data_IF_498175092411
#
_entry.id   IF_498175092411
#
_cell.length_a   1.000
_cell.length_b   1.000
_cell.length_c   1.000
_cell.angle_alpha   90.00
_cell.angle_beta   90.00
_cell.angle_gamma   90.00
#
_symmetry.space_group_name_H-M   'P 1'
#
loop_
_entity.id
_entity.type
_entity.pdbx_description
1 polymer ?
#
# COMPACT_ATOMS: atom_id res chain seq x y z
N UNK A 1 24.75 -3.75 55.27
CA UNK A 1 24.13 -4.99 56.05
C UNK A 1 23.45 -5.14 54.84
N UNK A 2 23.58 -6.48 53.92
CA UNK A 2 22.90 -7.94 54.13
C UNK A 2 21.83 -7.94 53.55
N UNK A 3 21.37 -8.48 52.63
CA UNK A 3 21.44 -9.85 51.85
C UNK A 3 20.58 -9.56 50.32
N UNK A 4 21.16 -10.16 49.25
CA UNK A 4 21.20 -11.66 48.72
C UNK A 4 20.13 -12.40 48.82
N UNK A 5 19.52 -12.90 47.53
CA UNK A 5 19.12 -14.29 47.38
C UNK A 5 18.65 -14.12 46.12
N UNK A 6 19.37 -14.60 44.53
CA UNK A 6 19.55 -15.65 43.92
C UNK A 6 18.81 -16.76 44.18
N UNK A 7 18.01 -17.28 43.17
CA UNK A 7 17.73 -18.36 43.14
C UNK A 7 17.33 -18.55 41.01
N UNK A 8 17.92 -19.26 40.47
CA UNK A 8 18.12 -20.51 39.57
C UNK A 8 17.37 -21.65 40.07
N UNK A 9 17.39 -22.15 39.11
CA UNK A 9 16.89 -24.14 38.58
C UNK A 9 16.81 -23.61 37.52
N UNK A 10 16.91 -24.04 36.36
CA UNK A 10 17.71 -25.41 36.21
C UNK A 10 15.95 -26.23 35.64
N UNK A 11 16.22 -26.77 34.18
CA UNK A 11 16.73 -27.79 34.01
C UNK A 11 15.83 -28.89 33.33
N UNK A 12 16.17 -29.46 31.90
CA UNK A 12 16.06 -30.92 31.52
C UNK A 12 14.68 -31.27 31.30
N UNK A 13 14.52 -31.64 29.90
CA UNK A 13 14.87 -32.99 29.87
C UNK A 13 13.73 -34.24 29.03
N UNK A 14 13.52 -34.29 28.21
CA UNK A 14 12.87 -35.17 27.63
C UNK A 14 12.60 -35.37 25.99
N UNK A 15 13.79 -36.09 25.86
CA UNK A 15 13.67 -36.55 23.99
C UNK A 15 12.88 -37.96 24.55
N UNK A 16 11.58 -38.15 24.15
CA UNK A 16 11.58 -39.53 23.68
C UNK A 16 11.40 -39.62 22.15
N UNK A 17 12.32 -41.28 21.65
CA UNK A 17 12.45 -41.52 20.71
C UNK A 17 11.21 -42.57 20.44
N UNK A 18 10.30 -42.95 19.41
CA UNK A 18 9.83 -43.88 18.94
C UNK A 18 10.27 -44.11 17.66
N UNK A 19 11.04 -45.59 17.74
CA UNK A 19 11.48 -46.83 16.94
C UNK A 19 10.37 -46.79 16.08
N UNK A 20 11.42 -46.93 14.68
CA UNK A 20 10.75 -48.15 13.56
C UNK A 20 10.78 -49.49 13.63
N UNK A 21 9.12 -49.81 13.91
CA UNK A 21 8.99 -51.49 13.68
C UNK A 21 8.67 -52.09 12.39
N UNK A 22 9.65 -52.38 11.85
CA UNK A 22 9.65 -52.93 10.33
C UNK A 22 9.10 -54.60 10.90
N UNK A 23 8.16 -55.38 9.87
CA UNK A 23 8.25 -56.59 9.92
C UNK A 23 6.18 -57.16 10.91
N UNK A 24 5.72 -57.88 9.90
CA UNK A 24 5.28 -58.91 9.36
C UNK A 24 4.14 -59.14 8.23
N UNK A 25 5.34 -60.11 7.18
CA UNK A 25 4.53 -60.74 6.12
C UNK A 25 3.97 -61.90 6.76
N UNK A 26 2.94 -61.59 6.63
CA UNK A 26 1.61 -62.56 6.29
C UNK A 26 0.92 -63.04 5.36
N UNK A 27 1.28 -64.24 4.40
CA UNK A 27 1.16 -65.24 3.53
C UNK A 27 -0.27 -65.82 3.54
N UNK A 28 -1.34 -65.68 2.92
CA UNK A 28 -2.85 -65.80 2.98
C UNK A 28 -3.64 -65.72 1.87
N UNK A 29 -3.72 -66.70 1.32
CA UNK A 29 -4.66 -67.04 0.22
C UNK A 29 -5.45 -66.47 -0.53
N UNK A 30 -6.08 -66.43 -2.05
CA UNK A 30 -6.24 -65.79 -2.49
C UNK A 30 -7.83 -66.97 -2.59
N UNK A 31 -9.07 -66.24 -2.65
CA UNK A 31 -9.81 -66.73 -3.93
C UNK A 31 -9.90 -65.90 -5.10
N UNK A 32 -9.59 -66.16 -6.55
CA UNK A 32 -10.18 -65.37 -7.27
C UNK A 32 -11.78 -65.44 -7.55
N UNK A 33 -11.68 -64.45 -7.25
CA UNK A 33 -13.23 -63.75 -7.42
C UNK A 33 -13.07 -63.31 -8.80
N UNK A 34 -13.95 -64.13 -10.13
CA UNK A 34 -14.21 -63.56 -11.71
C UNK A 34 -14.91 -62.44 -11.22
N UNK A 35 -14.55 -61.46 -11.55
CA UNK A 35 -15.31 -59.68 -11.65
C UNK A 35 -16.08 -59.74 -12.87
N UNK A 36 -17.35 -59.50 -12.36
CA UNK A 36 -17.93 -59.84 -14.25
C UNK A 36 -17.54 -59.07 -14.98
N UNK A 37 -16.99 -58.93 -15.97
CA UNK A 37 -17.08 -57.82 -17.27
C UNK A 37 -17.49 -57.06 -17.14
N UNK A 38 -18.83 -56.77 -17.03
CA UNK A 38 -19.91 -55.99 -16.67
C UNK A 38 -19.65 -54.57 -15.75
N UNK A 39 -19.20 -54.62 -14.62
CA UNK A 39 -18.41 -54.35 -13.67
C UNK A 39 -17.06 -53.67 -14.11
N UNK A 40 -16.15 -54.23 -14.50
CA UNK A 40 -15.10 -53.47 -14.88
C UNK A 40 -15.57 -52.31 -16.22
N UNK A 41 -16.03 -52.67 -17.29
CA UNK A 41 -16.86 -51.70 -17.94
C UNK A 41 -17.73 -50.66 -17.29
N UNK A 42 -18.24 -50.74 -16.28
CA UNK A 42 -18.64 -49.56 -15.59
C UNK A 42 -17.61 -48.59 -14.44
N UNK A 43 -16.88 -49.43 -14.25
CA UNK A 43 -15.48 -48.69 -13.38
C UNK A 43 -14.68 -48.11 -14.28
N UNK A 44 -14.29 -48.82 -15.18
CA UNK A 44 -13.75 -48.16 -16.57
C UNK A 44 -14.28 -47.01 -17.37
N UNK A 45 -15.60 -46.85 -17.73
CA UNK A 45 -16.34 -45.83 -18.36
C UNK A 45 -16.40 -44.89 -16.96
N UNK A 46 -16.69 -44.90 -15.58
CA UNK A 46 -16.73 -44.13 -14.84
C UNK A 46 -15.95 -43.05 -14.42
N UNK A 47 -14.60 -43.86 -14.80
CA UNK A 47 -13.03 -43.01 -14.43
C UNK A 47 -12.69 -42.42 -15.66
N UNK A 48 -13.07 -42.73 -17.04
CA UNK A 48 -12.69 -41.91 -18.05
C UNK A 48 -14.11 -40.74 -17.99
N UNK A 49 -15.21 -40.83 -17.36
CA UNK A 49 -15.89 -39.41 -17.17
C UNK A 49 -15.41 -38.02 -16.41
N UNK A 50 -14.52 -39.29 -15.02
CA UNK A 50 -14.34 -38.19 -13.63
C UNK A 50 -12.96 -37.56 -14.45
N UNK A 51 -12.43 -38.41 -15.20
CA UNK A 51 -11.07 -37.62 -15.55
C UNK A 51 -11.21 -36.54 -16.78
N UNK A 52 -12.16 -37.05 -17.43
CA UNK A 52 -12.51 -36.11 -18.72
C UNK A 52 -13.06 -35.23 -18.25
N UNK A 53 -14.29 -35.06 -17.24
CA UNK A 53 -14.95 -34.06 -17.18
C UNK A 53 -14.23 -33.55 -15.62
N UNK A 54 -13.38 -33.75 -14.47
CA UNK A 54 -12.72 -33.06 -13.55
C UNK A 54 -11.59 -32.32 -14.16
N UNK A 55 -11.34 -32.40 -15.07
CA UNK A 55 -9.81 -32.11 -16.40
C UNK A 55 -10.82 -30.70 -16.58
N UNK A 56 -11.88 -30.83 -17.37
CA UNK A 56 -12.31 -29.44 -18.08
C UNK A 56 -12.93 -28.65 -16.56
N UNK A 57 -13.77 -29.10 -15.85
CA UNK A 57 -14.21 -28.40 -14.94
C UNK A 57 -12.82 -27.69 -13.78
N UNK A 58 -11.69 -28.09 -13.60
CA UNK A 58 -10.61 -27.56 -13.03
C UNK A 58 -10.09 -26.50 -14.09
N UNK A 59 -9.81 -26.37 -15.50
CA UNK A 59 -9.38 -25.65 -16.48
C UNK A 59 -10.16 -24.72 -16.02
N UNK A 60 -11.74 -25.09 -16.11
CA UNK A 60 -13.07 -23.54 -16.24
C UNK A 60 -12.32 -22.77 -14.84
N UNK A 61 -12.37 -23.47 -13.49
CA UNK A 61 -11.70 -22.80 -12.17
C UNK A 61 -10.91 -22.50 -12.39
N UNK A 62 -9.33 -23.08 -12.36
CA UNK A 62 -8.38 -22.82 -11.95
C UNK A 62 -7.11 -22.12 -13.55
N UNK A 63 -7.85 -22.04 -14.81
CA UNK A 63 -7.45 -21.07 -16.03
C UNK A 63 -8.37 -20.20 -16.45
N UNK A 64 -8.89 -19.64 -15.85
CA UNK A 64 -10.05 -18.92 -16.34
C UNK A 64 -9.30 -17.22 -15.68
N UNK A 65 -8.19 -16.99 -14.96
CA UNK A 65 -7.58 -16.09 -14.43
C UNK A 65 -7.23 -15.71 -15.72
N UNK A 66 -8.36 -15.16 -16.33
CA UNK A 66 -7.68 -13.77 -17.62
C UNK A 66 -6.83 -12.65 -16.38
N UNK A 67 -5.95 -12.95 -16.86
CA UNK A 67 -5.13 -11.53 -16.71
C UNK A 67 -6.12 -10.84 -17.24
N UNK A 68 -6.80 -9.98 -16.17
CA UNK A 68 -7.41 -8.45 -16.52
C UNK A 68 -6.12 -7.39 -16.91
N UNK A 69 -5.79 -7.84 -18.30
CA UNK A 69 -4.98 -6.87 -18.50
C UNK A 69 -5.16 -5.56 -18.08
N UNK A 70 -4.81 -4.82 -16.81
CA UNK A 70 -5.28 -3.72 -16.63
C UNK A 70 -4.81 -2.87 -17.92
N UNK A 71 -6.13 -2.64 -18.33
CA UNK A 71 -6.42 -1.72 -19.16
C UNK A 71 -5.38 -0.39 -19.10
N UNK A 72 -3.61 -0.38 -19.46
CA UNK A 72 -3.36 0.78 -19.40
C UNK A 72 -4.12 2.12 -19.54
N UNK A 73 -4.52 2.87 -18.58
CA UNK A 73 -4.91 3.78 -18.05
C UNK A 73 -4.01 4.94 -18.89
N UNK A 74 -4.51 5.52 -20.38
CA UNK A 74 -3.84 6.32 -20.88
C UNK A 74 -3.29 7.22 -19.74
N UNK A 75 -1.56 7.10 -19.03
CA UNK A 75 -1.24 8.86 -18.14
C UNK A 75 -1.34 9.64 -19.29
N UNK A 76 -2.27 10.71 -18.78
CA UNK A 76 -2.56 11.53 -19.65
C UNK A 76 -0.71 12.24 -19.06
N UNK A 77 0.04 13.23 -19.80
CA UNK A 77 0.93 13.65 -19.33
C UNK A 77 0.93 14.75 -18.35
N UNK A 78 1.25 14.52 -17.15
CA UNK A 78 1.40 15.39 -15.76
C UNK A 78 2.19 16.54 -16.52
N UNK A 79 1.61 17.96 -16.36
CA UNK A 79 2.18 19.30 -16.49
C UNK A 79 2.44 19.43 -15.22
N UNK A 80 3.60 20.68 -15.25
CA UNK A 80 3.67 20.73 -13.54
C UNK A 80 4.00 22.65 -14.29
N UNK A 81 3.73 23.15 -12.83
CA UNK A 81 3.23 24.53 -12.52
C UNK A 81 4.28 25.10 -11.67
N UNK A 82 5.35 26.21 -11.93
CA UNK A 82 5.91 27.03 -10.77
C UNK A 82 4.71 27.95 -10.22
N UNK A 83 4.78 27.83 -8.57
CA UNK A 83 4.52 29.02 -8.21
C UNK A 83 5.55 30.20 -7.32
N UNK A 84 4.49 31.28 -7.56
CA UNK A 84 6.16 31.88 -6.94
C UNK A 84 6.20 31.67 -5.66
N UNK A 85 7.63 32.12 -5.31
CA UNK A 85 7.63 32.03 -3.58
C UNK A 85 7.28 32.04 -2.15
N UNK A 86 6.76 31.40 -1.85
CA UNK A 86 6.41 32.07 -0.37
C UNK A 86 7.32 32.16 0.89
N UNK A 87 7.34 33.30 1.15
CA UNK A 87 7.99 33.64 3.10
C UNK A 87 7.42 34.32 3.95
N UNK A 88 6.76 33.58 4.98
CA UNK A 88 6.35 33.81 5.70
C UNK A 88 6.87 34.06 7.21
N UNK A 89 6.16 34.45 8.42
CA UNK A 89 6.61 34.58 9.73
C UNK A 89 6.08 32.86 10.04
N UNK A 90 6.40 31.90 10.93
CA UNK A 90 5.69 31.13 11.67
C UNK A 90 4.75 31.48 12.90
N UNK A 91 4.12 31.00 12.96
CA UNK A 91 3.32 31.33 14.20
C UNK A 91 4.15 30.85 15.68
N UNK A 92 4.62 31.47 16.20
CA UNK A 92 5.76 31.49 17.65
C UNK A 92 5.11 31.46 18.98
N UNK A 93 4.52 30.30 19.92
CA UNK A 93 4.06 30.76 20.97
C UNK A 93 5.10 30.38 22.03
N UNK A 94 5.40 31.34 22.72
CA UNK A 94 6.28 31.47 24.06
C UNK A 94 7.92 31.60 23.60
N UNK A 95 8.44 32.09 22.42
CA UNK A 95 9.58 31.97 22.02
C UNK A 95 9.95 33.18 21.46
N UNK A 96 10.99 34.34 21.82
CA UNK A 96 11.17 35.59 21.80
C UNK A 96 11.76 35.64 20.08
N UNK A 97 12.11 34.31 19.56
CA UNK A 97 12.58 34.25 18.13
C UNK A 97 11.92 34.10 16.69
N UNK A 98 11.55 35.05 16.15
CA UNK A 98 10.78 35.08 14.93
C UNK A 98 11.50 33.70 14.20
N UNK A 99 11.00 33.32 13.41
CA UNK A 99 11.24 32.07 12.78
C UNK A 99 10.32 32.45 11.14
N UNK A 100 11.30 32.18 10.08
CA UNK A 100 10.67 32.24 8.88
C UNK A 100 10.80 31.09 8.25
N UNK A 101 9.48 30.60 7.43
CA UNK A 101 9.07 30.07 6.75
C UNK A 101 9.25 30.35 4.93
N UNK A 102 10.24 29.72 4.73
CA UNK A 102 10.58 29.53 3.05
C UNK A 102 9.99 28.48 2.07
N UNK A 103 8.76 28.78 1.30
CA UNK A 103 8.70 27.44 0.44
C UNK A 103 8.37 27.71 -0.93
N UNK A 104 9.19 27.16 -1.59
CA UNK A 104 8.97 27.13 -3.15
C UNK A 104 8.03 25.61 -3.25
N UNK A 105 7.09 26.05 -4.37
CA UNK A 105 6.26 24.68 -4.37
C UNK A 105 5.88 24.49 -6.26
N UNK A 106 5.45 23.70 -7.08
CA UNK A 106 4.62 22.95 -7.86
C UNK A 106 3.61 22.83 -8.04
N UNK A 107 2.93 22.92 -8.69
CA UNK A 107 1.83 22.49 -8.81
C UNK A 107 1.46 21.42 -9.87
N UNK A 108 0.96 20.31 -9.66
CA UNK A 108 0.77 19.15 -10.29
C UNK A 108 -0.41 19.32 -11.32
N UNK A 109 -0.67 19.73 -12.34
CA UNK A 109 -1.82 19.64 -13.21
C UNK A 109 -2.67 18.37 -14.13
N UNK A 110 -3.27 18.22 -14.17
CA UNK A 110 -3.87 16.83 -14.79
C UNK A 110 -3.96 17.12 -16.25
N UNK A 111 -3.89 18.42 -16.60
CA UNK A 111 -3.81 18.62 -17.80
C UNK A 111 -3.43 20.09 -18.15
N UNK A 112 -2.70 20.25 -19.69
CA UNK A 112 -1.77 21.86 -19.48
C UNK A 112 -2.78 22.47 -19.75
N UNK A 113 -4.01 22.25 -20.40
CA UNK A 113 -5.27 23.63 -20.42
C UNK A 113 -5.40 23.95 -19.30
N UNK A 114 -4.96 23.44 -18.29
CA UNK A 114 -5.45 24.44 -16.70
C UNK A 114 -4.67 25.39 -16.38
N UNK A 115 -3.55 25.51 -17.22
CA UNK A 115 -2.45 26.57 -16.69
C UNK A 115 -2.70 27.80 -16.84
N UNK A 116 -3.72 28.28 -18.07
CA UNK A 116 -4.00 29.79 -18.06
C UNK A 116 -5.38 30.23 -17.24
N UNK A 117 -6.04 29.17 -17.01
CA UNK A 117 -7.29 29.46 -15.63
C UNK A 117 -6.44 29.29 -13.88
N UNK A 118 -4.84 28.70 -13.99
CA UNK A 118 -4.76 28.66 -12.67
C UNK A 118 -3.75 29.73 -12.42
N UNK A 119 -3.18 30.65 -13.54
CA UNK A 119 -2.74 31.72 -14.06
C UNK A 119 -3.14 32.93 -13.42
N UNK A 120 -4.15 33.03 -13.69
CA UNK A 120 -5.53 33.97 -13.36
C UNK A 120 -6.00 33.85 -12.55
N UNK A 121 -6.08 32.91 -11.81
CA UNK A 121 -6.20 32.32 -10.48
C UNK A 121 -5.29 32.58 -9.22
N UNK A 122 -4.07 33.00 -9.51
CA UNK A 122 -2.36 32.72 -8.81
C UNK A 122 -2.86 33.69 -7.91
N UNK A 123 -3.27 34.76 -7.85
CA UNK A 123 -3.12 35.48 -6.81
C UNK A 123 -4.22 35.29 -5.50
N UNK A 124 -5.73 34.42 -5.69
CA UNK A 124 -6.26 33.62 -4.67
C UNK A 124 -5.64 32.41 -4.22
N UNK A 125 -4.45 31.76 -5.21
CA UNK A 125 -3.99 30.67 -4.55
C UNK A 125 -2.44 31.02 -3.30
N UNK A 126 -2.02 32.29 -3.95
CA UNK A 126 -0.76 33.09 -2.73
C UNK A 126 -1.36 33.47 -1.69
N UNK A 127 -2.77 34.09 -1.62
CA UNK A 127 -3.58 34.64 -0.74
C UNK A 127 -3.49 32.82 0.74
N UNK A 128 -4.33 32.33 0.02
CA UNK A 128 -4.47 30.74 0.30
C UNK A 128 -3.23 30.39 1.34
N UNK A 129 -2.41 30.26 0.74
CA UNK A 129 -1.09 29.73 1.05
C UNK A 129 -0.36 30.82 2.41
N UNK A 130 -0.48 32.01 2.18
CA UNK A 130 0.09 32.85 3.06
C UNK A 130 -0.57 32.94 4.12
N UNK A 131 -2.50 32.96 4.42
CA UNK A 131 -2.60 32.49 5.44
C UNK A 131 -2.54 31.41 6.04
N UNK A 132 -2.38 30.01 5.56
CA UNK A 132 -2.45 29.09 6.29
C UNK A 132 -0.87 28.88 6.28
N UNK A 133 0.02 29.37 5.75
CA UNK A 133 1.66 29.09 6.31
C UNK A 133 1.50 30.01 7.54
N UNK A 134 1.05 31.00 7.84
CA UNK A 134 1.29 32.27 9.03
C UNK A 134 0.50 31.04 10.70
N UNK A 135 0.00 30.31 10.25
CA UNK A 135 -0.88 29.60 11.11
C UNK A 135 0.33 28.55 12.01
N UNK A 136 0.90 28.10 11.01
CA UNK A 136 1.94 26.99 11.38
C UNK A 136 2.90 26.81 12.25
N UNK A 137 2.88 26.54 13.39
CA UNK A 137 4.41 26.19 14.00
C UNK A 137 5.28 25.50 13.66
N UNK A 138 6.80 25.89 13.91
CA UNK A 138 7.54 24.93 13.65
C UNK A 138 7.62 23.20 13.73
N UNK A 139 7.10 22.94 14.70
CA UNK A 139 6.41 21.98 15.41
C UNK A 139 5.87 21.28 14.40
N UNK A 140 4.92 21.85 13.63
CA UNK A 140 3.87 20.99 12.58
C UNK A 140 4.96 20.98 11.36
N UNK A 141 5.75 21.50 11.12
CA UNK A 141 6.58 20.74 9.80
C UNK A 141 7.97 19.76 10.65
N UNK A 142 7.95 19.50 11.38
CA UNK A 142 8.43 18.53 12.01
C UNK A 142 8.56 17.02 11.26
N UNK A 143 9.84 16.38 10.56
CA UNK A 143 9.51 15.15 9.95
C UNK A 143 8.86 15.05 8.57
N UNK A 144 8.29 14.03 8.53
CA UNK A 144 8.08 13.33 7.13
C UNK A 144 6.13 13.60 7.07
N UNK A 145 6.25 12.97 8.34
CA UNK A 145 4.52 13.16 8.44
C UNK A 145 4.08 14.35 8.81
N UNK A 146 4.70 15.70 9.41
CA UNK A 146 4.46 16.90 8.93
C UNK A 146 4.70 17.59 7.53
N UNK A 147 5.22 17.21 7.20
CA UNK A 147 5.33 17.62 5.68
C UNK A 147 4.58 17.02 4.51
N UNK A 148 3.98 16.00 4.91
CA UNK A 148 2.41 14.89 4.53
C UNK A 148 1.53 15.74 4.23
N UNK A 149 1.31 16.08 6.09
CA UNK A 149 0.12 16.89 5.95
C UNK A 149 -0.13 18.47 5.68
N UNK A 150 1.46 19.00 5.88
CA UNK A 150 1.08 20.38 5.17
C UNK A 150 0.86 20.34 3.32
N UNK A 151 1.56 19.24 2.59
CA UNK A 151 1.43 18.92 1.40
C UNK A 151 -0.12 18.94 1.17
N UNK A 152 -0.51 17.88 1.95
CA UNK A 152 -2.05 17.68 1.50
C UNK A 152 -3.39 19.11 1.83
N UNK A 153 -3.15 19.34 2.99
CA UNK A 153 -3.50 20.72 2.88
C UNK A 153 -3.41 21.69 1.91
N UNK A 154 -2.32 22.07 1.84
CA UNK A 154 -1.77 22.92 0.76
C UNK A 154 -3.04 22.76 -0.51
N UNK A 155 -2.59 21.46 -1.21
CA UNK A 155 -2.84 20.70 -1.84
C UNK A 155 -4.85 21.25 -2.36
N UNK A 156 -5.56 20.83 -0.78
CA UNK A 156 -6.61 20.84 -0.57
C UNK A 156 -7.12 22.35 -0.61
N UNK A 157 -6.16 23.79 -0.10
CA UNK A 157 -6.69 24.94 -0.05
C UNK A 157 -6.24 25.52 -1.29
N UNK A 158 -5.95 24.94 -2.37
CA UNK A 158 -5.46 25.28 -4.04
C UNK A 158 -6.82 24.58 -4.71
N UNK A 159 -6.81 23.85 -4.32
CA UNK A 159 -8.46 23.60 -5.08
C UNK A 159 -9.70 23.65 -4.47
N UNK A 160 -9.54 24.63 -3.64
CA UNK A 160 -10.77 25.12 -2.72
C UNK A 160 -10.36 26.91 -3.93
N UNK A 161 -9.49 27.59 -4.07
CA UNK A 161 -8.98 28.49 -4.41
C UNK A 161 -9.48 28.71 -6.12
N UNK A 162 -9.05 27.80 -6.62
CA UNK A 162 -9.43 27.74 -8.15
C UNK A 162 -10.18 26.72 -8.70
N UNK A 163 -11.22 26.49 -7.39
CA UNK A 163 -12.82 25.95 -8.03
C UNK A 163 -13.11 26.87 -9.04
N UNK A 164 -13.99 25.54 -10.33
CA UNK A 164 -13.89 24.49 -10.41
C UNK A 164 -13.01 23.36 -11.00
N UNK A 165 -11.73 24.42 -11.48
CA UNK A 165 -10.35 23.55 -11.71
C UNK A 165 -9.63 23.01 -10.14
N UNK A 166 -8.78 21.75 -10.84
CA UNK A 166 -8.49 21.13 -9.83
C UNK A 166 -7.11 21.20 -10.21
N UNK A 167 -5.96 20.93 -9.36
CA UNK A 167 -4.50 19.47 -8.89
C UNK A 167 -4.49 18.75 -8.69
N UNK A 168 -3.78 18.06 -9.04
CA UNK A 168 -3.57 16.92 -8.43
C UNK A 168 -3.04 16.89 -6.93
N UNK A 169 -1.69 17.50 -6.77
CA UNK A 169 -1.02 17.48 -5.89
C UNK A 169 -0.36 18.86 -6.05
N UNK A 170 0.23 19.21 -4.55
CA UNK A 170 1.40 20.48 -4.60
C UNK A 170 2.60 19.52 -4.40
N UNK A 171 3.60 19.75 -4.93
CA UNK A 171 5.02 19.43 -5.02
C UNK A 171 5.80 20.55 -4.27
N UNK A 172 6.71 19.67 -2.99
CA UNK A 172 8.38 20.99 -2.74
C UNK A 172 9.03 20.97 -3.33
N UNK A 173 9.71 21.91 -3.76
CA UNK A 173 11.14 22.44 -4.40
C UNK A 173 12.08 22.08 -3.51
N UNK A 174 11.47 23.54 -2.73
CA UNK A 174 12.16 23.83 -1.14
C UNK A 174 11.50 24.26 -0.21
N UNK A 175 11.84 23.79 1.14
CA UNK A 175 11.29 24.29 2.62
C UNK A 175 12.61 24.64 3.16
N UNK A 176 12.89 25.66 3.46
CA UNK A 176 13.68 25.72 4.59
C UNK A 176 13.03 26.78 5.95
N UNK A 177 13.31 26.33 6.73
CA UNK A 177 13.18 26.71 8.30
C UNK A 177 14.22 27.74 8.71
N UNK A 178 14.14 29.16 9.22
CA UNK A 178 15.33 30.54 9.41
C UNK A 178 14.84 30.94 10.92
#
# INVERSE_FOLDING_TARGET
>A
MAAKKTNKAAAEDAADDVEIDEESEGEGSEPKRKLPLKLIAIIAGGALVVLGGGGTAAYFIFGGAKETKAAAVPVKPTTFMDVPEVLVNLSNVGTDRTQYLKVKVVLELPDPTLQPQIQTAMPRVMDAFQTYLRELRPSDLDGSAGLYRLKEELTRRVNAAISPSRVNAVLFKEIVVQ
#
